data_IF_262886273258
#
_entry.id   IF_262886273258
#
_cell.length_a   1.000
_cell.length_b   1.000
_cell.length_c   1.000
_cell.angle_alpha   90.00
_cell.angle_beta   90.00
_cell.angle_gamma   90.00
#
_symmetry.space_group_name_H-M   'P 1'
#
loop_
_entity.id
_entity.type
_entity.pdbx_description
1 polymer ?
#
# COMPACT_ATOMS: atom_id res chain seq x y z
N UNK A 1 -13.56 -0.16 2.25
CA UNK A 1 -12.78 1.31 2.19
C UNK A 1 -11.79 1.00 1.66
N UNK A 2 -11.27 1.91 1.17
CA UNK A 2 -9.88 1.93 0.39
C UNK A 2 -8.77 2.27 1.11
N UNK A 3 -7.25 2.03 0.52
CA UNK A 3 -6.00 2.44 1.25
C UNK A 3 -5.73 3.98 0.81
N UNK A 4 -5.80 4.45 0.13
CA UNK A 4 -5.81 5.47 -0.78
C UNK A 4 -4.53 6.94 0.16
N UNK A 5 -5.40 7.46 0.90
CA UNK A 5 -5.87 8.57 1.89
C UNK A 5 -4.32 7.54 2.43
N UNK A 6 -3.87 6.32 3.00
CA UNK A 6 -3.30 5.78 3.85
C UNK A 6 -1.79 5.63 2.92
N UNK A 7 -1.97 5.12 2.00
CA UNK A 7 -1.00 5.01 1.38
C UNK A 7 -0.17 6.29 0.93
N UNK A 8 -1.03 7.37 0.40
CA UNK A 8 -0.60 8.78 0.30
C UNK A 8 0.29 9.28 1.07
N UNK A 9 -0.44 9.52 2.72
CA UNK A 9 0.40 9.72 3.85
C UNK A 9 1.41 9.28 4.03
N UNK A 10 1.58 7.92 3.97
CA UNK A 10 3.11 7.04 4.25
C UNK A 10 4.33 7.28 3.32
N UNK A 11 3.89 8.02 1.81
CA UNK A 11 4.31 7.93 1.07
C UNK A 11 4.92 9.39 0.91
N UNK A 12 4.45 10.16 2.00
CA UNK A 12 4.79 11.92 2.05
C UNK A 12 3.82 12.82 0.97
N UNK A 13 3.13 12.24 0.45
CA UNK A 13 2.44 12.95 -0.92
C UNK A 13 1.05 13.71 -0.24
N UNK A 14 0.77 14.82 -1.12
CA UNK A 14 -0.62 15.75 -0.83
C UNK A 14 -1.37 15.15 -2.05
N UNK A 15 -2.48 15.73 -1.83
CA UNK A 15 -3.75 15.54 -2.49
C UNK A 15 -3.73 15.86 -3.71
N UNK A 16 -2.70 17.12 -3.83
CA UNK A 16 -2.64 17.63 -4.74
C UNK A 16 -1.61 16.77 -5.89
N UNK A 17 -0.39 16.56 -4.82
CA UNK A 17 0.73 15.66 -5.93
C UNK A 17 -0.11 14.50 -6.71
N UNK A 18 -1.36 13.65 -5.92
CA UNK A 18 -1.80 12.41 -6.46
C UNK A 18 -2.68 13.10 -7.57
N UNK A 19 -3.65 14.36 -7.40
CA UNK A 19 -4.25 14.95 -8.67
C UNK A 19 -3.24 16.13 -9.89
N UNK A 20 -2.52 15.62 -9.26
CA UNK A 20 -1.32 16.16 -10.61
C UNK A 20 -0.99 15.02 -11.70
N UNK A 21 -0.81 13.86 -10.72
CA UNK A 21 0.17 12.68 -10.85
C UNK A 21 -1.16 11.84 -12.04
N UNK A 22 -2.36 12.50 -11.49
CA UNK A 22 -3.48 11.64 -12.30
C UNK A 22 -4.27 12.51 -13.80
N UNK A 23 -3.99 13.85 -13.52
CA UNK A 23 -4.48 15.18 -14.82
C UNK A 23 -5.92 15.34 -13.95
N UNK A 24 -6.00 14.76 -12.45
CA UNK A 24 -7.01 15.21 -12.12
C UNK A 24 -6.90 16.69 -11.25
N UNK A 25 -8.64 16.80 -10.20
CA UNK A 25 -8.51 18.17 -9.32
C UNK A 25 -8.14 17.28 -8.14
N UNK A 26 -8.12 18.23 -7.30
CA UNK A 26 -7.49 17.94 -5.44
C UNK A 26 -8.72 17.50 -4.88
N UNK A 27 -10.09 17.99 -5.79
CA UNK A 27 -11.16 17.44 -4.68
C UNK A 27 -11.55 16.34 -5.19
N UNK A 28 -11.51 15.53 -6.68
CA UNK A 28 -11.69 14.32 -6.79
C UNK A 28 -10.76 13.36 -5.67
N UNK A 29 -9.93 13.79 -5.99
CA UNK A 29 -8.96 13.03 -4.67
C UNK A 29 -9.10 12.82 -3.68
N UNK A 30 -9.64 13.61 -2.96
CA UNK A 30 -10.93 13.78 -1.67
C UNK A 30 -12.13 12.70 -1.59
N UNK A 31 -12.84 13.09 -2.78
CA UNK A 31 -13.64 12.13 -2.95
C UNK A 31 -13.21 10.73 -3.22
N UNK A 32 -12.42 10.33 -3.89
CA UNK A 32 -11.94 8.87 -3.52
C UNK A 32 -11.23 8.85 -2.26
N UNK A 33 -10.92 9.72 -1.95
CA UNK A 33 -10.52 8.92 -0.41
C UNK A 33 -11.56 8.16 0.85
N UNK A 34 -12.33 9.35 0.35
CA UNK A 34 -13.84 9.15 1.23
C UNK A 34 -14.74 7.97 0.30
N UNK A 35 -14.43 7.62 -0.08
CA UNK A 35 -15.67 6.45 -0.92
C UNK A 35 -16.60 7.18 -1.70
N UNK A 36 -16.18 8.52 -1.53
CA UNK A 36 -17.95 9.44 -2.07
C UNK A 36 -17.75 9.71 -3.85
N UNK A 37 -16.74 9.03 -4.18
CA UNK A 37 -16.87 8.78 -5.65
C UNK A 37 -15.84 8.01 -6.03
N UNK A 38 -16.40 6.19 -6.71
CA UNK A 38 -15.73 5.84 -7.02
C UNK A 38 -14.36 5.77 -8.67
N UNK A 39 -13.29 5.37 -9.07
CA UNK A 39 -12.33 5.91 -9.77
C UNK A 39 -12.61 4.42 -10.54
N UNK A 40 -12.41 4.93 -11.63
CA UNK A 40 -12.64 3.85 -12.96
C UNK A 40 -11.24 3.16 -13.13
N UNK A 41 -11.69 2.17 -13.72
CA UNK A 41 -10.45 0.74 -13.58
C UNK A 41 -9.20 1.21 -14.04
N UNK A 42 -9.22 2.20 -14.88
CA UNK A 42 -7.65 2.90 -15.30
C UNK A 42 -7.14 3.96 -14.22
N UNK A 43 -7.84 4.48 -13.79
CA UNK A 43 -7.65 5.44 -12.84
C UNK A 43 -6.93 4.66 -11.40
N UNK A 44 -7.74 3.74 -11.13
CA UNK A 44 -7.36 2.69 -10.02
C UNK A 44 -6.01 1.84 -10.19
N UNK A 45 -5.41 1.51 -11.78
CA UNK A 45 -4.59 1.26 -12.27
C UNK A 45 -3.32 1.99 -11.91
N UNK A 46 -3.54 3.31 -12.45
CA UNK A 46 -2.71 4.30 -12.29
C UNK A 46 -2.15 4.56 -10.92
N UNK A 47 -3.24 4.72 -9.99
CA UNK A 47 -3.39 4.62 -8.78
C UNK A 47 -2.17 3.69 -8.00
N UNK A 48 -2.66 2.46 -8.40
CA UNK A 48 -2.05 1.15 -7.85
C UNK A 48 -0.47 1.39 -8.36
N UNK A 49 -0.01 1.78 -9.14
CA UNK A 49 1.25 1.60 -10.31
C UNK A 49 1.72 2.79 -9.21
N UNK A 50 1.30 4.05 -9.19
CA UNK A 50 1.99 5.02 -8.24
C UNK A 50 2.42 4.36 -7.02
N UNK A 51 1.79 3.46 -6.21
CA UNK A 51 2.03 3.33 -5.06
C UNK A 51 2.84 2.20 -4.75
N UNK A 52 2.91 1.20 -6.46
CA UNK A 52 3.52 -0.07 -5.56
C UNK A 52 2.97 -0.90 -5.30
N UNK A 53 1.44 -1.16 -5.62
CA UNK A 53 0.59 -2.05 -5.08
C UNK A 53 -0.34 -2.45 -5.89
N UNK A 54 -0.85 -3.56 -5.26
CA UNK A 54 -2.30 -4.20 -6.41
C UNK A 54 -3.62 -3.69 -6.81
N UNK A 55 -4.17 -2.98 -7.16
CA UNK A 55 -5.37 -2.82 -7.37
C UNK A 55 -6.41 -3.62 -6.05
N UNK A 56 -6.31 -5.02 -5.51
CA UNK A 56 -7.42 -5.33 -4.86
C UNK A 56 -6.81 -4.50 -3.34
N UNK A 57 -5.23 -4.60 -3.09
CA UNK A 57 -4.53 -4.03 -1.70
C UNK A 57 -5.56 -2.68 -1.90
N UNK A 58 -5.03 -1.69 -2.43
CA UNK A 58 -5.31 -0.58 -2.80
C UNK A 58 -6.48 -0.26 -2.42
N UNK A 59 -7.74 -1.02 -3.03
CA UNK A 59 -9.40 -1.45 -2.68
C UNK A 59 -9.88 -1.49 -1.56
N UNK A 60 -8.40 -2.05 -0.57
CA UNK A 60 -9.16 -2.25 0.56
C UNK A 60 -9.72 -4.10 0.35
N UNK A 61 -9.79 -4.80 -0.87
CA UNK A 61 -10.28 -5.96 -0.79
C UNK A 61 -9.13 -6.82 -0.13
N UNK A 62 -7.68 -7.02 -0.43
CA UNK A 62 -6.91 -7.86 0.27
C UNK A 62 -6.86 -7.51 1.69
N UNK A 63 -7.37 -8.10 2.87
CA UNK A 63 -7.04 -7.99 3.92
C UNK A 63 -6.82 -9.36 4.89
N UNK A 64 -6.31 -9.31 6.10
CA UNK A 64 -5.76 -10.55 6.88
C UNK A 64 -6.78 -11.43 7.12
N UNK A 65 -7.99 -10.64 7.11
CA UNK A 65 -9.45 -12.03 6.83
C UNK A 65 -10.09 -12.47 5.85
N UNK A 66 -9.25 -11.83 4.61
CA UNK A 66 -9.45 -12.50 3.36
C UNK A 66 -8.77 -13.62 3.24
N UNK A 67 -7.55 -13.76 3.64
CA UNK A 67 -7.05 -14.29 3.49
C UNK A 67 -6.88 -16.32 3.78
N UNK A 68 -6.80 -16.68 3.23
CA UNK A 68 -7.41 -18.28 3.75
C UNK A 68 -5.80 -18.71 4.99
N UNK A 69 -6.32 -20.59 5.53
CA UNK A 69 -5.75 -20.94 6.32
C UNK A 69 -4.46 -20.58 6.37
N UNK A 70 -3.59 -21.18 4.93
CA UNK A 70 -2.28 -21.39 4.90
C UNK A 70 -1.54 -20.34 4.78
N UNK A 71 -2.26 -18.67 3.88
CA UNK A 71 -1.82 -17.32 3.62
C UNK A 71 -1.50 -16.74 5.37
N UNK A 72 -2.71 -17.37 6.09
CA UNK A 72 -2.18 -16.73 7.38
C UNK A 72 -1.30 -17.26 8.06
N UNK A 73 -1.14 -18.50 8.25
CA UNK A 73 0.03 -18.97 8.56
C UNK A 73 1.07 -17.99 8.47
N UNK A 74 1.72 -18.49 6.99
CA UNK A 74 2.84 -17.47 6.32
C UNK A 74 3.07 -16.03 7.09
N UNK A 75 1.52 -15.33 6.87
CA UNK A 75 1.45 -13.80 6.92
C UNK A 75 1.89 -13.73 8.85
N UNK A 76 1.05 -14.99 9.88
CA UNK A 76 1.64 -14.50 11.25
C UNK A 76 3.38 -15.13 11.46
N UNK A 77 3.62 -15.78 10.59
CA UNK A 77 5.27 -16.31 10.85
C UNK A 77 6.14 -14.86 10.38
N UNK A 78 5.79 -14.69 9.29
CA UNK A 78 6.86 -13.37 8.74
C UNK A 78 6.44 -12.60 9.87
N UNK A 79 5.20 -12.01 10.25
CA UNK A 79 5.53 -10.67 10.37
C UNK A 79 6.04 -10.67 12.36
N UNK A 80 5.70 -11.89 12.79
CA UNK A 80 6.63 -12.48 14.22
C UNK A 80 8.22 -12.43 13.94
N UNK A 81 8.62 -12.51 12.63
CA UNK A 81 9.95 -12.95 12.65
C UNK A 81 11.10 -11.44 12.01
N UNK A 82 9.88 -10.71 11.40
CA UNK A 82 9.78 -9.24 11.20
C UNK A 82 10.51 -8.52 12.33
N UNK A 83 9.37 -8.58 13.01
CA UNK A 83 9.36 -7.76 14.60
C UNK A 83 10.28 -8.00 15.37
N UNK A 84 10.76 -9.17 15.23
CA UNK A 84 11.78 -9.57 15.69
C UNK A 84 13.32 -8.73 15.35
N UNK A 85 13.57 -9.36 13.98
CA UNK A 85 14.56 -9.00 13.79
C UNK A 85 14.55 -7.05 13.80
N UNK A 86 13.37 -6.49 13.37
CA UNK A 86 13.40 -5.04 13.75
C UNK A 86 14.08 -4.20 15.08
N UNK A 87 13.17 -5.45 16.24
CA UNK A 87 13.78 -4.88 17.69
C UNK A 87 15.52 -5.26 18.10
N UNK A 88 16.09 -6.02 17.27
CA UNK A 88 16.87 -6.63 17.28
C UNK A 88 18.10 -5.70 16.98
N UNK A 89 17.78 -4.98 16.07
CA UNK A 89 18.44 -4.24 15.16
C UNK A 89 18.09 -2.72 15.19
N UNK A 90 17.44 -2.46 16.26
CA UNK A 90 16.63 -0.88 16.98
C UNK A 90 16.03 -0.32 15.74
N UNK A 91 15.25 -0.70 15.19
CA UNK A 91 15.15 0.03 13.75
C UNK A 91 14.01 0.52 13.91
N UNK A 92 14.07 2.01 13.38
CA UNK A 92 13.05 3.00 13.42
C UNK A 92 11.99 2.94 12.97
N UNK A 93 10.77 3.55 13.36
CA UNK A 93 9.17 3.16 12.46
C UNK A 93 9.23 3.31 11.35
N UNK A 94 9.82 4.58 10.74
CA UNK A 94 10.01 5.51 9.50
C UNK A 94 10.94 4.15 8.61
N UNK A 95 11.99 4.22 9.34
CA UNK A 95 12.91 2.89 8.49
C UNK A 95 12.09 1.28 8.44
N UNK A 96 11.57 0.77 8.97
CA UNK A 96 10.87 -0.57 9.51
C UNK A 96 9.78 -0.16 7.86
N UNK A 97 9.43 1.12 7.83
CA UNK A 97 8.20 1.01 6.86
C UNK A 97 9.10 1.09 5.43
N UNK A 98 9.88 1.57 5.27
CA UNK A 98 10.56 1.66 4.08
C UNK A 98 11.02 0.42 3.87
N UNK A 99 11.80 -0.29 4.42
CA UNK A 99 12.06 -2.34 4.47
C UNK A 99 11.02 -2.63 4.31
N UNK A 100 9.79 -2.77 4.50
CA UNK A 100 8.76 -3.46 4.17
C UNK A 100 8.52 -2.83 2.83
N UNK A 101 8.20 -1.86 2.24
CA UNK A 101 7.80 -1.28 0.96
C UNK A 101 8.71 -1.59 -0.32
N UNK A 102 10.17 -2.00 0.38
CA UNK A 102 11.09 -2.13 -0.45
C UNK A 102 11.04 -3.27 -0.90
N UNK A 103 11.02 -4.52 0.42
CA UNK A 103 10.63 -5.81 -0.19
C UNK A 103 9.26 -6.50 -1.16
N UNK A 104 8.72 -5.74 -0.59
CA UNK A 104 6.79 -5.62 -1.44
C UNK A 104 7.39 -5.42 -2.67
N UNK A 105 8.16 -4.27 -3.06
CA UNK A 105 8.13 -3.62 -4.26
C UNK A 105 9.14 -4.58 -4.93
N UNK A 106 10.30 -5.28 -4.70
CA UNK A 106 10.96 -5.93 -5.25
C UNK A 106 10.62 -7.92 -5.35
N UNK A 107 9.70 -8.06 -4.44
CA UNK A 107 9.06 -9.74 -4.52
C UNK A 107 7.97 -9.11 -6.27
N UNK A 108 7.26 -7.85 -6.22
CA UNK A 108 6.41 -7.54 -7.16
C UNK A 108 7.08 -7.65 -8.69
N UNK A 109 8.52 -6.60 -8.77
CA UNK A 109 9.05 -6.77 -9.73
C UNK A 109 10.39 -8.18 -10.04
N UNK A 110 9.75 -9.07 -8.75
CA UNK A 110 10.94 -9.99 -9.46
C UNK A 110 11.84 -10.39 -8.75
N UNK A 111 12.93 -9.24 -8.40
CA UNK A 111 13.80 -8.88 -7.78
C UNK A 111 14.78 -10.05 -6.85
N UNK A 112 14.15 -10.52 -6.35
CA UNK A 112 14.13 -11.04 -5.40
C UNK A 112 14.38 -12.81 -5.83
N UNK A 113 14.24 -13.23 -7.10
CA UNK A 113 14.39 -14.34 -7.83
C UNK A 113 15.40 -15.22 -7.67
#
# INVERSE_FOLDING_TARGET
>A
MNRLKELRLNNNKTQKDIADYLGATRQAIAYYEQGKRNPKPETWQALADYFNVSVPYLKGEITYKTLDPAEKGVYNYVTVAMDRAFNEYAVLPETREKILKTIAYSIESGELD
#
